data_IF_053366485498
#
_entry.id   IF_053366485498
#
_cell.length_a   1.000
_cell.length_b   1.000
_cell.length_c   1.000
_cell.angle_alpha   90.00
_cell.angle_beta   90.00
_cell.angle_gamma   90.00
#
_symmetry.space_group_name_H-M   'P 1'
#
loop_
_entity.id
_entity.type
_entity.pdbx_description
1 polymer ?
#
# COMPACT_ATOMS: atom_id res chain seq x y z
N UNK A 1 -25.37 -7.28 -5.54
CA UNK A 1 -25.84 -5.51 -5.06
C UNK A 1 -25.73 -4.66 -5.54
N UNK A 2 -24.43 -4.58 -6.93
CA UNK A 2 -24.02 -3.57 -8.36
C UNK A 2 -24.96 -3.84 -9.21
N UNK A 3 -25.01 -5.16 -9.64
CA UNK A 3 -26.10 -5.64 -11.20
C UNK A 3 -27.45 -4.97 -10.46
N UNK A 4 -27.65 -5.08 -9.18
CA UNK A 4 -29.54 -5.02 -9.16
C UNK A 4 -29.80 -3.22 -9.25
N UNK A 5 -29.00 -2.54 -8.72
CA UNK A 5 -28.43 -1.24 -8.74
C UNK A 5 -29.16 -0.87 -10.28
N UNK A 6 -27.58 -1.51 -11.12
CA UNK A 6 -27.66 -1.07 -12.43
C UNK A 6 -29.23 -1.44 -13.27
N UNK A 7 -29.77 -2.40 -12.97
CA UNK A 7 -31.11 -3.62 -13.53
C UNK A 7 -31.78 -2.07 -13.13
N UNK A 8 -32.13 -1.89 -11.75
CA UNK A 8 -33.13 -0.32 -11.53
C UNK A 8 -32.92 0.25 -12.69
N UNK A 9 -32.10 1.21 -12.23
CA UNK A 9 -31.61 2.32 -12.75
C UNK A 9 -31.96 2.70 -14.38
N UNK A 10 -31.52 1.59 -15.02
CA UNK A 10 -31.19 1.38 -16.51
C UNK A 10 -33.24 1.09 -16.56
N UNK A 11 -34.18 0.32 -15.82
CA UNK A 11 -35.65 -0.15 -16.24
C UNK A 11 -36.17 1.29 -15.54
N UNK A 12 -36.12 2.01 -14.61
CA UNK A 12 -36.12 3.19 -14.36
C UNK A 12 -36.10 4.45 -15.44
N UNK A 13 -35.15 4.62 -15.91
CA UNK A 13 -34.87 5.49 -17.21
C UNK A 13 -35.55 5.18 -18.39
N UNK A 14 -35.48 3.52 -18.50
CA UNK A 14 -36.56 3.67 -20.15
C UNK A 14 -37.69 3.27 -19.60
N UNK A 15 -38.49 3.08 -18.40
CA UNK A 15 -39.93 3.52 -18.03
C UNK A 15 -40.67 5.10 -18.09
N UNK A 16 -39.74 6.26 -17.44
CA UNK A 16 -39.92 7.66 -17.48
C UNK A 16 -39.42 7.95 -18.76
N UNK A 17 -38.30 7.30 -19.62
CA UNK A 17 -38.36 7.96 -20.76
C UNK A 17 -39.28 7.59 -21.74
N UNK A 18 -40.01 6.55 -21.55
CA UNK A 18 -41.38 6.24 -22.85
C UNK A 18 -42.73 6.76 -22.39
N UNK A 19 -42.79 6.97 -20.60
CA UNK A 19 -43.76 8.28 -20.44
C UNK A 19 -43.07 9.71 -21.07
N UNK A 20 -42.59 10.05 -21.15
CA UNK A 20 -42.40 11.47 -21.81
C UNK A 20 -42.61 11.45 -23.01
N UNK A 21 -42.11 10.67 -23.92
CA UNK A 21 -42.02 10.17 -25.49
C UNK A 21 -43.75 10.15 -25.63
N UNK A 22 -44.59 9.15 -24.74
CA UNK A 22 -46.34 9.44 -24.84
C UNK A 22 -46.67 10.14 -24.51
N UNK A 23 -46.37 11.20 -24.13
CA UNK A 23 -46.31 12.50 -22.98
C UNK A 23 -46.77 13.38 -24.53
N UNK A 24 -45.60 13.24 -25.46
CA UNK A 24 -44.89 14.65 -26.54
C UNK A 24 -45.69 13.95 -26.92
N UNK A 25 -46.21 12.42 -27.90
CA UNK A 25 -47.21 12.52 -29.18
C UNK A 25 -48.61 12.43 -28.79
N UNK A 26 -48.84 12.37 -27.65
CA UNK A 26 -50.34 12.49 -26.92
C UNK A 26 -50.85 13.69 -26.49
N UNK A 27 -50.94 15.06 -27.65
CA UNK A 27 -51.07 16.68 -26.39
C UNK A 27 -52.27 16.65 -26.35
N UNK A 28 -53.14 15.59 -25.89
CA UNK A 28 -54.64 15.57 -26.18
C UNK A 28 -54.93 15.37 -23.89
N UNK A 29 -53.66 15.27 -23.16
CA UNK A 29 -53.75 15.50 -21.76
C UNK A 29 -53.60 16.64 -21.60
N UNK A 30 -54.41 17.22 -20.97
CA UNK A 30 -54.25 18.30 -19.92
C UNK A 30 -53.28 18.40 -19.58
N UNK A 31 -52.20 19.46 -19.29
CA UNK A 31 -51.08 19.77 -18.53
C UNK A 31 -49.74 18.83 -19.22
N UNK A 32 -49.73 18.49 -20.45
CA UNK A 32 -48.46 17.58 -21.10
C UNK A 32 -47.11 18.20 -20.77
N UNK A 33 -47.28 19.26 -20.59
CA UNK A 33 -45.71 19.90 -20.38
C UNK A 33 -45.40 19.97 -19.19
N UNK A 34 -45.91 20.31 -18.46
CA UNK A 34 -45.68 19.97 -16.85
C UNK A 34 -44.98 18.45 -16.56
N UNK A 35 -45.69 17.60 -17.17
CA UNK A 35 -45.55 16.13 -16.98
C UNK A 35 -44.19 15.87 -17.45
N UNK A 36 -43.58 16.30 -18.66
CA UNK A 36 -43.00 16.36 -19.51
C UNK A 36 -41.51 16.27 -18.30
N UNK A 37 -41.79 18.38 -17.99
CA UNK A 37 -40.65 18.49 -16.92
C UNK A 37 -40.55 17.96 -15.53
N UNK A 38 -41.54 17.13 -14.69
CA UNK A 38 -41.10 16.77 -13.85
C UNK A 38 -40.59 15.13 -14.23
N UNK A 39 -41.22 14.99 -15.06
CA UNK A 39 -40.13 13.53 -15.72
C UNK A 39 -38.51 13.67 -15.73
N UNK A 40 -38.54 14.86 -16.53
CA UNK A 40 -37.05 15.21 -16.89
C UNK A 40 -36.50 15.35 -15.85
N UNK A 41 -37.38 15.82 -14.43
CA UNK A 41 -36.49 16.26 -13.17
C UNK A 41 -36.20 14.79 -12.48
N UNK A 42 -36.75 14.12 -12.45
CA UNK A 42 -36.83 12.45 -11.89
C UNK A 42 -35.91 11.91 -12.90
N UNK A 43 -35.64 11.73 -14.24
CA UNK A 43 -34.70 11.53 -14.89
C UNK A 43 -33.03 11.73 -14.54
N UNK A 44 -33.25 13.31 -14.07
CA UNK A 44 -31.73 13.53 -13.59
C UNK A 44 -31.67 13.52 -11.90
N UNK A 45 -32.51 12.76 -11.12
CA UNK A 45 -32.67 12.19 -9.69
C UNK A 45 -31.46 10.67 -9.68
N UNK A 46 -31.84 10.12 -11.11
CA UNK A 46 -32.13 8.65 -11.58
C UNK A 46 -30.47 8.56 -11.77
N UNK A 47 -30.17 9.63 -12.61
CA UNK A 47 -29.01 9.69 -12.96
C UNK A 47 -27.77 10.56 -11.74
N UNK A 48 -28.34 11.13 -10.98
CA UNK A 48 -27.71 11.45 -9.67
C UNK A 48 -27.69 10.19 -8.55
N UNK A 49 -28.66 9.39 -9.14
CA UNK A 49 -28.24 8.25 -7.55
C UNK A 49 -27.01 7.40 -8.33
N UNK A 50 -27.59 7.21 -9.75
CA UNK A 50 -26.48 6.76 -10.15
C UNK A 50 -24.97 6.84 -10.03
N UNK A 51 -24.74 8.16 -10.12
CA UNK A 51 -23.15 8.77 -9.75
C UNK A 51 -22.91 8.89 -8.54
N UNK A 52 -23.95 8.65 -7.18
CA UNK A 52 -23.32 8.19 -5.86
C UNK A 52 -23.25 6.96 -5.79
N UNK A 53 -23.84 6.09 -6.33
CA UNK A 53 -23.27 4.76 -6.18
C UNK A 53 -22.06 4.47 -7.09
N UNK A 54 -21.41 5.39 -7.40
CA UNK A 54 -19.94 5.06 -7.80
C UNK A 54 -19.81 4.77 -9.50
N UNK A 55 -20.93 4.89 -10.33
CA UNK A 55 -21.85 3.72 -11.70
C UNK A 55 -21.30 4.77 -12.48
N UNK A 56 -20.50 5.37 -12.70
CA UNK A 56 -19.42 6.76 -13.54
C UNK A 56 -19.96 6.62 -15.13
N UNK A 57 -19.44 5.12 -15.39
CA UNK A 57 -20.00 4.32 -16.65
C UNK A 57 -21.49 4.40 -17.08
N UNK A 58 -22.01 3.91 -16.10
CA UNK A 58 -23.85 3.82 -16.71
C UNK A 58 -23.90 5.23 -16.65
N UNK A 59 -23.76 6.06 -15.79
CA UNK A 59 -24.57 7.76 -15.56
C UNK A 59 -24.31 8.47 -17.06
N UNK A 60 -22.93 7.71 -17.58
CA UNK A 60 -22.76 8.45 -19.20
C UNK A 60 -23.91 8.04 -19.72
N UNK A 61 -23.97 6.63 -20.11
CA UNK A 61 -25.27 6.26 -20.70
C UNK A 61 -26.12 6.79 -20.44
N UNK A 62 -26.92 7.09 -19.30
CA UNK A 62 -28.27 7.70 -18.68
C UNK A 62 -28.42 8.89 -19.24
N UNK A 63 -27.51 9.61 -19.42
CA UNK A 63 -27.37 11.07 -19.44
C UNK A 63 -27.73 11.06 -21.25
N UNK A 64 -27.03 10.08 -21.88
CA UNK A 64 -26.91 10.15 -23.65
C UNK A 64 -28.84 10.04 -23.41
N UNK A 65 -29.51 9.07 -23.27
CA UNK A 65 -30.54 8.60 -23.62
C UNK A 65 -31.21 9.74 -23.05
N UNK A 66 -31.16 10.49 -21.74
CA UNK A 66 -32.04 11.30 -21.61
C UNK A 66 -31.88 12.23 -22.69
N UNK A 67 -30.80 13.01 -23.07
CA UNK A 67 -30.46 13.87 -23.88
C UNK A 67 -31.88 14.03 -25.07
N UNK A 68 -30.96 12.57 -26.10
CA UNK A 68 -32.37 12.36 -27.00
C UNK A 68 -33.34 12.21 -26.37
N UNK A 69 -34.02 11.33 -25.79
CA UNK A 69 -36.08 11.67 -25.37
C UNK A 69 -35.83 13.12 -25.53
N UNK A 70 -35.13 14.23 -24.77
CA UNK A 70 -35.24 15.33 -24.44
C UNK A 70 -35.70 16.35 -26.05
N UNK A 71 -34.54 16.17 -26.80
CA UNK A 71 -35.05 16.48 -28.23
C UNK A 71 -36.14 16.13 -28.69
N UNK A 72 -36.05 15.12 -28.82
CA UNK A 72 -37.16 13.83 -29.76
C UNK A 72 -38.68 14.80 -29.03
N UNK A 73 -38.78 15.00 -27.65
CA UNK A 73 -39.72 15.34 -26.95
C UNK A 73 -39.98 16.99 -27.51
N UNK A 74 -39.04 17.48 -27.34
CA UNK A 74 -39.23 19.00 -27.59
C UNK A 74 -39.39 19.37 -29.33
N UNK A 75 -38.91 18.68 -30.24
CA UNK A 75 -39.16 18.55 -31.68
C UNK A 75 -40.74 17.54 -32.05
N UNK A 76 -41.29 16.64 -31.03
CA UNK A 76 -42.79 16.36 -31.53
C UNK A 76 -43.73 17.27 -30.93
N UNK A 77 -43.33 18.19 -29.89
CA UNK A 77 -44.70 18.79 -29.30
C UNK A 77 -44.31 20.32 -29.64
N UNK A 78 -43.54 20.66 -30.30
CA UNK A 78 -43.56 21.96 -31.71
C UNK A 78 -43.50 23.45 -30.11
N UNK A 79 -43.33 23.07 -28.65
CA UNK A 79 -43.94 23.98 -27.77
C UNK A 79 -42.67 24.81 -27.31
N UNK A 80 -43.19 26.20 -27.70
CA UNK A 80 -41.71 27.67 -27.41
C UNK A 80 -41.27 27.34 -25.83
N UNK A 81 -42.33 26.97 -24.88
CA UNK A 81 -41.84 26.91 -23.37
C UNK A 81 -41.00 25.56 -23.39
N UNK A 82 -41.03 25.17 -23.85
CA UNK A 82 -40.08 23.56 -23.73
C UNK A 82 -38.60 24.00 -24.00
N UNK A 83 -38.94 24.64 -25.52
CA UNK A 83 -37.63 25.51 -25.97
C UNK A 83 -36.55 26.84 -24.59
N UNK A 84 -37.80 27.43 -23.99
CA UNK A 84 -37.21 28.39 -22.95
C UNK A 84 -36.46 27.63 -21.74
N UNK A 85 -36.67 26.08 -21.37
CA UNK A 85 -35.98 25.48 -20.44
C UNK A 85 -34.99 24.80 -21.11
N UNK A 86 -34.77 24.61 -22.66
CA UNK A 86 -33.57 23.77 -23.20
C UNK A 86 -32.17 24.01 -22.46
N UNK A 87 -32.17 25.60 -22.10
CA UNK A 87 -30.72 25.79 -21.47
C UNK A 87 -30.54 25.52 -20.38
N UNK A 88 -31.33 25.38 -19.88
CA UNK A 88 -31.82 25.14 -18.22
C UNK A 88 -31.15 23.59 -18.04
N UNK A 89 -32.03 22.53 -18.78
CA UNK A 89 -31.84 21.22 -19.44
C UNK A 89 -30.58 20.90 -19.55
N UNK A 90 -29.50 21.74 -20.52
CA UNK A 90 -28.54 21.73 -21.33
C UNK A 90 -27.18 21.49 -19.97
N UNK A 91 -27.57 22.75 -18.92
CA UNK A 91 -26.74 23.26 -18.11
C UNK A 91 -26.53 21.63 -17.38
N UNK A 92 -28.33 21.20 -16.50
CA UNK A 92 -27.97 20.04 -15.75
C UNK A 92 -27.16 19.13 -16.29
N UNK A 93 -27.28 18.62 -17.45
CA UNK A 93 -26.49 17.34 -18.40
C UNK A 93 -25.40 17.45 -18.08
N UNK A 94 -24.81 18.87 -18.57
CA UNK A 94 -23.17 19.37 -18.80
C UNK A 94 -22.70 18.88 -17.46
N UNK A 95 -23.24 19.97 -16.57
CA UNK A 95 -22.71 19.37 -15.37
C UNK A 95 -22.79 17.66 -14.39
N UNK A 96 -23.83 16.69 -14.66
CA UNK A 96 -23.65 15.66 -14.42
C UNK A 96 -22.69 14.81 -15.35
N UNK A 97 -22.46 15.82 -16.29
CA UNK A 97 -21.82 14.68 -17.29
C UNK A 97 -19.99 14.88 -16.60
N UNK A 98 -19.83 16.37 -16.54
CA UNK A 98 -18.58 16.62 -15.78
C UNK A 98 -18.11 16.14 -14.66
N UNK A 99 -19.73 16.05 -13.50
CA UNK A 99 -19.01 15.11 -12.19
C UNK A 99 -18.78 14.08 -12.51
N UNK A 100 -19.78 13.06 -13.43
CA UNK A 100 -19.42 11.71 -14.21
C UNK A 100 -18.42 11.57 -14.20
N UNK A 101 -16.77 12.51 -15.26
CA UNK A 101 -16.08 12.51 -15.26
C UNK A 101 -14.78 12.39 -14.17
N UNK A 102 -15.36 13.36 -13.93
CA UNK A 102 -14.40 13.32 -12.34
C UNK A 102 -14.36 12.14 -11.35
N UNK A 103 -15.63 11.68 -11.24
CA UNK A 103 -15.81 10.41 -10.38
C UNK A 103 -15.23 9.13 -11.45
N UNK A 104 -15.24 8.94 -12.58
CA UNK A 104 -14.45 7.96 -13.19
C UNK A 104 -13.04 7.80 -12.84
N UNK A 105 -12.60 8.87 -13.33
CA UNK A 105 -10.76 9.45 -13.29
C UNK A 105 -10.56 8.90 -11.44
N UNK A 106 -11.07 9.53 -10.50
CA UNK A 106 -10.91 9.07 -9.25
C UNK A 106 -10.99 7.80 -8.96
N UNK A 107 -12.05 7.23 -9.84
CA UNK A 107 -12.35 5.78 -9.14
C UNK A 107 -11.10 4.84 -9.89
N UNK A 108 -10.52 5.31 -11.02
CA UNK A 108 -9.58 4.39 -11.82
C UNK A 108 -8.47 4.67 -11.08
N UNK A 109 -8.03 6.13 -10.73
CA UNK A 109 -7.02 6.73 -9.70
C UNK A 109 -6.57 5.33 -8.79
N UNK A 110 -8.21 5.65 -8.17
CA UNK A 110 -8.05 4.82 -6.61
C UNK A 110 -7.81 3.53 -6.25
N UNK A 111 -8.45 2.41 -7.61
CA UNK A 111 -8.38 1.19 -7.86
C UNK A 111 -7.00 0.67 -8.21
N UNK A 112 -6.60 2.04 -9.25
CA UNK A 112 -5.49 1.14 -8.89
C UNK A 112 -4.02 1.75 -8.34
N UNK A 113 -4.11 2.50 -7.41
CA UNK A 113 -3.76 2.79 -5.76
C UNK A 113 -3.68 1.65 -5.25
N UNK A 114 -4.96 1.45 -4.96
CA UNK A 114 -5.53 0.30 -4.21
C UNK A 114 -4.41 -1.28 -4.28
N UNK A 115 -4.91 -1.33 -5.77
CA UNK A 115 -4.11 -2.47 -6.69
C UNK A 115 -2.42 -2.66 -6.29
N UNK A 116 -1.76 -1.58 -6.54
CA UNK A 116 -0.58 -1.26 -6.17
C UNK A 116 0.05 -1.91 -5.14
N UNK A 117 -0.83 -1.02 -3.85
CA UNK A 117 -0.71 -1.22 -2.01
C UNK A 117 -0.94 -2.29 -2.14
N UNK A 118 -1.95 -3.47 -2.36
CA UNK A 118 -1.87 -4.99 -2.78
C UNK A 118 -1.01 -5.71 -3.01
N UNK A 119 -0.39 -5.33 -3.91
CA UNK A 119 1.08 -6.17 -4.91
C UNK A 119 1.75 -5.63 -3.76
N UNK A 120 2.51 -4.26 -3.36
CA UNK A 120 3.50 -4.09 -2.71
C UNK A 120 3.15 -4.80 -1.32
N UNK A 121 2.24 -5.19 -0.32
CA UNK A 121 2.01 -5.78 0.68
C UNK A 121 2.12 -6.99 0.10
N UNK A 122 1.57 -7.59 -1.05
CA UNK A 122 1.69 -9.13 -1.26
C UNK A 122 3.29 -9.66 -1.20
N UNK A 123 4.04 -8.51 -2.37
CA UNK A 123 5.47 -8.99 -2.36
C UNK A 123 6.68 -9.02 -1.17
N UNK A 124 6.18 -7.76 -0.08
CA UNK A 124 6.37 -7.54 1.01
C UNK A 124 6.09 -8.67 2.31
N UNK A 125 5.22 -9.12 1.72
CA UNK A 125 5.05 -10.95 2.41
C UNK A 125 5.84 -12.02 2.13
N UNK A 126 6.02 -11.75 0.77
CA UNK A 126 6.28 -13.01 0.51
C UNK A 126 7.90 -13.18 0.63
N UNK A 127 8.54 -11.59 0.32
CA UNK A 127 10.24 -11.14 0.35
C UNK A 127 10.47 -11.71 2.36
N UNK A 128 9.92 -11.16 2.91
CA UNK A 128 9.74 -11.53 4.27
C UNK A 128 9.35 -13.19 5.11
N UNK A 129 8.34 -13.91 3.98
CA UNK A 129 8.06 -15.12 4.27
C UNK A 129 7.02 -15.11 5.71
N UNK A 130 6.06 -14.13 5.81
CA UNK A 130 5.73 -13.72 6.96
C UNK A 130 4.31 -13.91 6.25
N UNK A 131 3.43 -13.91 7.06
CA UNK A 131 1.62 -13.81 6.71
C UNK A 131 1.15 -12.54 7.37
N UNK A 132 -0.20 -11.93 6.74
CA UNK A 132 -0.48 -10.73 7.51
C UNK A 132 -0.65 -10.90 9.16
N UNK A 133 -1.24 -12.00 9.39
CA UNK A 133 -1.48 -12.12 11.05
C UNK A 133 -0.36 -12.07 11.87
N UNK A 134 0.59 -12.40 11.17
CA UNK A 134 2.44 -12.16 12.01
C UNK A 134 2.55 -10.97 12.28
N UNK A 135 2.61 -10.07 10.71
CA UNK A 135 3.16 -8.87 11.20
C UNK A 135 2.44 -8.10 11.82
N UNK A 136 0.80 -7.75 12.40
CA UNK A 136 0.04 -7.54 13.04
C UNK A 136 0.06 -7.91 14.30
N UNK A 137 0.90 -9.19 14.58
CA UNK A 137 1.09 -9.45 16.15
C UNK A 137 2.25 -9.12 16.21
N UNK A 138 3.05 -8.64 15.09
CA UNK A 138 4.71 -7.80 15.22
C UNK A 138 4.41 -6.53 15.71
N UNK A 139 3.62 -5.70 15.04
CA UNK A 139 2.98 -4.34 14.80
C UNK A 139 2.85 -3.97 16.66
N UNK A 140 1.65 -4.90 16.82
CA UNK A 140 1.18 -5.40 17.89
C UNK A 140 2.42 -5.41 19.20
N UNK A 141 3.54 -6.19 19.39
CA UNK A 141 4.54 -6.63 20.34
C UNK A 141 5.55 -5.27 20.15
N UNK A 142 5.66 -5.02 18.67
CA UNK A 142 6.72 -3.67 18.61
C UNK A 142 5.94 -2.48 19.56
N UNK A 143 4.97 -2.08 19.29
CA UNK A 143 4.37 -0.40 19.67
C UNK A 143 4.20 -0.45 21.48
N UNK A 144 4.10 -1.68 22.26
CA UNK A 144 4.12 -1.34 23.61
C UNK A 144 4.97 -2.74 24.55
N UNK A 145 5.15 -2.46 25.64
CA UNK A 145 6.08 -3.81 26.33
C UNK A 145 5.00 -4.61 26.64
N UNK A 146 4.56 -5.07 26.86
CA UNK A 146 3.64 -6.33 26.59
C UNK A 146 3.89 -7.33 27.21
N UNK A 147 3.08 -7.95 28.40
CA UNK A 147 3.07 -9.12 29.13
C UNK A 147 4.03 -10.78 28.66
N UNK A 148 4.51 -11.02 29.56
CA UNK A 148 5.49 -12.32 28.70
C UNK A 148 4.43 -13.49 28.23
N UNK A 149 3.38 -13.98 28.96
CA UNK A 149 2.32 -14.77 28.15
C UNK A 149 1.47 -14.33 26.73
N UNK A 150 1.40 -13.08 26.56
CA UNK A 150 0.88 -12.64 25.60
C UNK A 150 1.70 -12.21 24.05
N UNK A 151 2.83 -12.22 24.78
CA UNK A 151 4.43 -12.70 23.61
C UNK A 151 4.64 -14.31 23.19
N UNK A 152 4.17 -15.12 24.07
CA UNK A 152 4.14 -16.37 24.04
C UNK A 152 2.87 -17.04 23.07
N UNK A 153 2.02 -16.31 23.76
CA UNK A 153 0.34 -16.55 22.55
C UNK A 153 0.65 -16.15 20.94
N UNK A 154 1.58 -14.59 20.43
CA UNK A 154 1.38 -14.19 19.56
C UNK A 154 2.53 -15.03 18.89
N UNK A 155 3.57 -15.51 19.48
CA UNK A 155 4.66 -16.25 18.76
C UNK A 155 4.20 -17.99 18.39
N UNK A 156 3.30 -18.19 19.44
CA UNK A 156 2.47 -19.53 18.70
C UNK A 156 1.75 -19.22 17.34
N UNK A 157 1.11 -18.01 17.43
CA UNK A 157 0.29 -17.43 16.19
C UNK A 157 1.02 -17.18 15.46
N UNK A 158 2.70 -17.24 15.23
CA UNK A 158 3.35 -17.44 13.92
C UNK A 158 3.83 -18.52 13.40
N UNK A 159 3.15 -19.48 13.53
CA UNK A 159 2.97 -20.61 13.09
C UNK A 159 4.39 -21.69 13.03
N UNK A 160 4.22 -23.04 13.32
CA UNK A 160 5.73 -23.66 13.61
C UNK A 160 6.87 -23.62 12.37
N UNK A 161 6.44 -23.68 11.09
CA UNK A 161 7.31 -23.19 9.90
C UNK A 161 7.91 -22.09 9.97
N UNK A 162 7.45 -21.16 10.05
CA UNK A 162 7.95 -19.72 10.38
C UNK A 162 8.48 -19.59 11.27
N UNK A 163 8.31 -19.98 12.77
CA UNK A 163 9.28 -20.27 14.09
C UNK A 163 10.35 -20.77 13.73
N UNK A 164 10.38 -22.14 13.47
CA UNK A 164 11.69 -22.73 12.43
C UNK A 164 12.75 -22.24 11.53
N UNK A 165 11.87 -21.09 10.41
CA UNK A 165 12.69 -20.74 9.81
C UNK A 165 13.20 -19.58 10.29
N UNK A 166 12.83 -18.74 11.38
CA UNK A 166 13.67 -17.59 11.93
C UNK A 166 14.60 -18.30 12.70
N UNK A 167 14.32 -19.16 13.70
CA UNK A 167 15.11 -19.93 14.87
C UNK A 167 16.27 -20.68 13.70
N UNK A 168 16.22 -21.42 12.86
CA UNK A 168 17.06 -22.07 11.99
C UNK A 168 18.18 -20.72 11.07
N UNK A 169 17.41 -19.76 10.70
CA UNK A 169 18.25 -18.44 10.66
C UNK A 169 18.80 -18.15 11.16
N UNK A 170 18.86 -18.01 12.69
CA UNK A 170 19.25 -17.32 13.73
C UNK A 170 20.08 -18.03 14.61
N UNK A 171 19.73 -19.32 14.43
CA UNK A 171 20.99 -20.88 14.82
C UNK A 171 22.03 -20.79 13.90
N UNK A 172 21.90 -20.75 12.34
CA UNK A 172 23.05 -20.69 11.70
C UNK A 172 23.60 -19.25 11.58
N UNK A 173 23.06 -17.95 11.90
CA UNK A 173 24.11 -17.13 12.27
C UNK A 173 24.56 -17.02 13.65
N UNK A 174 24.55 -17.88 14.49
CA UNK A 174 24.80 -17.81 15.65
C UNK A 174 26.40 -18.86 15.74
N UNK A 175 25.60 -19.78 14.95
CA UNK A 175 26.86 -20.74 15.04
C UNK A 175 27.75 -20.48 13.59
N UNK A 176 27.66 -19.51 12.62
CA UNK A 176 28.75 -18.74 11.71
C UNK A 176 29.46 -17.67 12.57
N UNK A 177 28.93 -17.07 13.53
CA UNK A 177 29.18 -15.99 14.63
C UNK A 177 30.50 -16.85 15.75
N UNK A 178 29.73 -18.23 16.44
CA UNK A 178 30.60 -18.60 17.09
C UNK A 178 31.75 -19.42 16.34
N UNK A 179 32.15 -19.94 14.47
CA UNK A 179 32.80 -20.77 14.21
C UNK A 179 33.48 -19.46 13.58
N UNK A 180 33.16 -18.63 13.42
CA UNK A 180 34.19 -17.14 13.00
C UNK A 180 34.86 -16.72 14.31
N UNK A 181 34.25 -16.97 15.48
CA UNK A 181 35.15 -16.25 16.94
C UNK A 181 35.90 -17.46 17.15
N UNK A 182 35.91 -19.02 17.11
CA UNK A 182 36.38 -20.01 17.19
C UNK A 182 37.65 -19.98 16.63
N UNK A 183 37.49 -19.27 14.96
CA UNK A 183 38.60 -19.10 13.94
C UNK A 183 39.53 -18.01 14.35
N UNK A 184 39.07 -16.70 15.00
CA UNK A 184 39.80 -15.78 15.46
C UNK A 184 40.65 -16.52 16.73
N UNK A 185 40.25 -17.21 17.31
CA UNK A 185 40.98 -17.52 18.59
C UNK A 185 42.04 -18.61 18.61
N UNK A 186 41.86 -19.35 17.46
CA UNK A 186 42.71 -20.89 16.74
C UNK A 186 43.79 -18.98 15.94
N UNK A 187 43.63 -18.12 15.47
CA UNK A 187 44.62 -17.08 14.48
C UNK A 187 44.95 -16.30 14.97
N UNK A 188 44.73 -16.03 16.46
CA UNK A 188 45.40 -14.95 17.41
C UNK A 188 45.56 -15.50 18.51
N UNK A 189 45.96 -17.08 18.64
CA UNK A 189 46.21 -17.04 20.60
C UNK A 189 46.77 -16.09 21.38
N UNK A 190 47.54 -15.28 21.16
CA UNK A 190 48.12 -13.93 21.83
C UNK A 190 47.13 -12.95 22.05
N UNK A 191 46.41 -13.07 21.45
CA UNK A 191 45.49 -11.77 21.64
C UNK A 191 44.13 -11.87 23.11
N UNK A 192 43.87 -11.23 24.26
CA UNK A 192 42.95 -11.53 24.87
C UNK A 192 41.48 -11.84 24.23
N UNK A 193 40.71 -12.55 24.93
CA UNK A 193 38.97 -12.58 24.58
C UNK A 193 38.36 -11.42 24.25
N UNK A 194 39.00 -10.22 24.97
CA UNK A 194 38.58 -8.99 24.61
C UNK A 194 39.25 -8.09 23.48
N UNK A 195 40.57 -8.29 23.20
CA UNK A 195 41.10 -8.09 21.88
C UNK A 195 40.79 -8.88 20.58
N UNK A 196 39.98 -10.42 20.70
CA UNK A 196 39.28 -11.33 19.57
C UNK A 196 38.61 -10.51 19.42
N UNK A 197 37.65 -10.20 20.49
CA UNK A 197 36.23 -9.63 19.86
C UNK A 197 36.61 -8.12 19.19
N UNK A 198 37.51 -7.35 19.76
CA UNK A 198 37.44 -5.71 18.88
C UNK A 198 38.34 -6.25 17.44
N UNK A 199 39.23 -7.47 17.39
CA UNK A 199 39.26 -7.83 15.90
C UNK A 199 38.40 -8.32 15.32
N UNK A 200 37.59 -9.36 15.92
CA UNK A 200 36.42 -9.79 14.92
C UNK A 200 36.01 -8.63 14.03
N UNK A 201 35.23 -7.39 15.07
CA UNK A 201 34.08 -6.59 14.60
C UNK A 201 35.13 -6.27 13.43
N UNK A 202 36.61 -5.74 13.41
CA UNK A 202 37.67 -4.40 12.83
C UNK A 202 37.05 -5.45 11.49
N UNK A 203 37.35 -6.77 11.07
CA UNK A 203 37.61 -7.74 10.20
C UNK A 203 36.02 -7.30 9.50
N UNK A 204 34.49 -7.13 10.38
CA UNK A 204 33.60 -6.70 9.85
C UNK A 204 33.54 -5.43 9.48
N UNK A 205 34.60 -4.79 8.92
CA UNK A 205 34.63 -3.58 8.85
C UNK A 205 33.58 -2.35 9.20
N UNK A 206 33.54 -2.77 10.90
CA UNK A 206 32.81 -1.85 11.75
C UNK A 206 33.65 -0.67 12.19
N UNK A 207 33.07 0.70 12.05
CA UNK A 207 33.72 1.92 12.66
C UNK A 207 33.74 1.99 14.19
N UNK A 208 34.74 2.80 14.58
CA UNK A 208 35.40 2.81 15.70
C UNK A 208 34.23 3.19 17.00
N UNK A 209 33.31 3.78 16.76
CA UNK A 209 31.94 4.38 16.99
C UNK A 209 30.69 2.95 17.08
N UNK A 210 30.82 2.40 15.95
CA UNK A 210 29.61 1.27 16.26
C UNK A 210 30.31 0.23 17.18
N UNK A 211 31.67 0.14 17.16
CA UNK A 211 32.41 -0.96 17.89
C UNK A 211 32.08 -0.86 19.39
N UNK A 212 32.41 0.92 19.66
CA UNK A 212 32.12 1.43 20.81
C UNK A 212 30.62 1.19 21.25
N UNK A 213 29.80 1.66 20.51
CA UNK A 213 28.47 1.19 20.92
C UNK A 213 27.96 -0.52 21.25
N UNK A 214 28.51 -1.58 20.45
CA UNK A 214 28.54 -2.66 20.39
C UNK A 214 28.86 -3.69 21.56
N UNK A 215 30.43 -3.03 21.72
CA UNK A 215 30.78 -3.30 23.08
C UNK A 215 30.55 -2.83 24.80
N UNK A 216 29.92 -1.70 24.13
CA UNK A 216 29.62 -1.10 25.36
C UNK A 216 30.77 -0.48 26.59
N UNK A 217 31.48 -0.15 25.74
CA UNK A 217 32.98 0.43 26.16
C UNK A 217 33.48 2.40 25.57
N UNK A 218 33.81 2.58 26.19
CA UNK A 218 34.37 3.76 26.09
C UNK A 218 35.81 3.83 24.68
N UNK A 219 35.54 4.88 24.15
CA UNK A 219 36.26 5.40 22.91
C UNK A 219 37.82 4.97 23.48
N UNK A 220 38.29 5.48 24.07
CA UNK A 220 39.41 5.63 25.25
C UNK A 220 40.39 4.52 25.96
N UNK A 221 39.18 3.50 25.93
CA UNK A 221 38.94 1.64 26.44
C UNK A 221 39.37 0.94 24.83
N UNK A 222 38.42 1.25 24.03
CA UNK A 222 38.71 0.48 22.48
C UNK A 222 40.27 0.91 21.87
N UNK A 223 40.43 2.12 21.73
CA UNK A 223 41.72 2.48 21.30
C UNK A 223 42.89 2.15 22.02
N UNK A 224 42.63 2.02 23.32
CA UNK A 224 43.94 1.53 23.99
C UNK A 224 43.93 -0.01 23.45
N UNK A 225 43.05 -0.53 23.20
CA UNK A 225 43.18 -2.00 23.21
C UNK A 225 43.47 -2.29 21.73
N UNK A 226 43.18 -1.19 20.49
CA UNK A 226 43.72 -1.67 19.41
C UNK A 226 45.18 -1.34 19.76
N UNK A 227 45.63 -0.66 20.08
CA UNK A 227 47.28 -0.25 20.37
C UNK A 227 47.73 -1.56 21.11
N UNK A 228 47.34 -2.28 22.10
CA UNK A 228 47.44 -3.69 22.58
C UNK A 228 47.87 -3.99 21.50
N UNK A 229 47.13 -4.87 20.87
CA UNK A 229 46.65 -5.46 19.40
C UNK A 229 47.79 -5.20 18.80
N UNK A 230 47.89 -3.90 18.31
CA UNK A 230 48.62 -3.44 17.61
C UNK A 230 50.37 -4.18 18.05
N UNK A 231 50.45 -4.01 19.25
CA UNK A 231 51.36 -4.21 19.73
C UNK A 231 52.08 -5.59 19.99
N UNK A 232 51.11 -6.56 20.33
CA UNK A 232 50.83 -7.95 20.28
C UNK A 232 51.27 -8.65 18.64
N UNK A 233 51.05 -8.39 17.93
CA UNK A 233 51.08 -8.69 16.44
C UNK A 233 52.14 -7.75 15.74
N UNK A 234 52.67 -7.06 16.62
CA UNK A 234 54.62 -6.85 16.09
C UNK A 234 54.47 -6.04 15.18
N UNK A 235 53.26 -5.07 15.02
CA UNK A 235 52.92 -4.37 13.90
C UNK A 235 54.21 -3.01 14.25
N UNK A 236 54.32 -2.48 12.98
CA UNK A 236 55.07 -0.99 13.11
C UNK A 236 54.17 0.44 12.88
N UNK A 237 54.38 1.38 12.76
CA UNK A 237 53.28 2.74 12.96
C UNK A 237 52.38 2.89 11.95
N UNK A 238 53.08 2.34 10.68
CA UNK A 238 52.58 2.84 9.08
C UNK A 238 51.06 1.07 8.95
N UNK A 239 51.37 0.76 9.87
CA UNK A 239 51.07 -0.62 8.98
C UNK A 239 49.51 -0.79 9.56
N UNK A 240 48.31 -0.74 8.44
CA UNK A 240 47.19 -0.98 8.89
C UNK A 240 46.68 -2.37 9.37
N UNK A 241 45.98 -2.06 10.76
CA UNK A 241 45.70 -3.25 11.34
C UNK A 241 44.54 -4.24 10.80
N UNK A 242 43.48 -3.77 9.96
CA UNK A 242 42.56 -4.27 9.31
C UNK A 242 43.35 -5.39 8.15
N UNK A 243 44.38 -4.86 7.66
CA UNK A 243 45.25 -5.62 6.50
C UNK A 243 45.80 -6.68 6.73
N UNK A 244 46.37 -6.30 8.00
CA UNK A 244 47.31 -7.61 8.71
C UNK A 244 46.57 -8.88 9.11
N UNK A 245 45.22 -8.50 9.90
CA UNK A 245 44.50 -9.27 10.48
C UNK A 245 44.05 -9.61 9.24
N UNK A 246 43.49 -9.53 8.27
CA UNK A 246 43.18 -10.45 6.94
C UNK A 246 43.83 -11.17 6.51
N UNK A 247 45.49 -10.52 6.23
CA UNK A 247 46.31 -11.76 5.89
C UNK A 247 46.86 -12.77 6.42
N UNK A 248 46.74 -12.31 7.82
CA UNK A 248 46.95 -13.71 9.23
C UNK A 248 45.85 -14.53 9.38
N UNK A 249 44.55 -14.41 9.02
CA UNK A 249 43.62 -15.24 8.58
C UNK A 249 43.88 -16.00 7.17
N UNK A 250 44.10 -15.08 5.88
CA UNK A 250 44.43 -15.94 4.77
C UNK A 250 45.82 -16.98 4.68
N UNK A 251 46.31 -16.79 5.75
CA UNK A 251 47.96 -17.78 5.74
C UNK A 251 47.67 -18.73 6.58
N UNK A 252 46.50 -18.57 7.21
CA UNK A 252 45.85 -19.86 8.27
C UNK A 252 44.67 -20.77 7.95
N UNK A 253 44.46 -20.74 6.71
CA UNK A 253 43.47 -21.49 6.04
C UNK A 253 44.29 -22.54 4.79
#
# INVERSE_FOLDING_TARGET
MVRAIVCIAIATQCFIGADILYSAFMPTLKDNRMVILINMLILSGNMFFSLAAYQARLTRWLVGIAFGVYILSVIVTGDESLMDYFFMMMLILLFISVLSLAVARNGEYLVNANRTLQRDEEELLQVLKINKKQIKAYVALAKERHDVKLTAHLLDLLGEASQKNVIDNVMQYLQTRELSKQNIERVFPELSASEQEICYLILQNRKLSEICTLLNKSESNITTQRANIRKKLGMGSADNLKKVLEKRIAESQ
#
